data_IF_810549048902
#
_entry.id   IF_810549048902
#
_cell.length_a   1.000
_cell.length_b   1.000
_cell.length_c   1.000
_cell.angle_alpha   90.00
_cell.angle_beta   90.00
_cell.angle_gamma   90.00
#
_symmetry.space_group_name_H-M   'P 1'
#
loop_
_entity.id
_entity.type
_entity.pdbx_description
1 polymer ?
#
# COMPACT_ATOMS: atom_id res chain seq x y z
N UNK A 1 13.51 12.15 22.21
CA UNK A 1 12.26 11.10 22.14
C UNK A 1 11.47 11.65 21.26
N UNK A 2 11.84 11.24 20.11
CA UNK A 2 11.12 11.83 18.78
C UNK A 2 9.30 11.30 19.39
N UNK A 3 8.30 12.06 19.40
CA UNK A 3 7.13 11.93 19.64
C UNK A 3 6.38 10.88 18.80
N UNK A 4 5.83 9.69 19.67
CA UNK A 4 5.00 8.98 18.64
C UNK A 4 4.07 9.31 17.67
N UNK A 5 4.40 9.40 16.28
CA UNK A 5 3.24 10.13 15.23
C UNK A 5 1.89 8.64 15.30
N UNK A 6 1.25 9.31 16.17
CA UNK A 6 -0.24 8.85 16.45
C UNK A 6 -1.08 9.13 15.25
N UNK A 7 -0.81 9.85 14.50
CA UNK A 7 -1.34 10.61 13.03
C UNK A 7 -1.45 9.70 12.06
N UNK A 8 0.22 9.46 11.95
CA UNK A 8 0.41 7.76 10.90
C UNK A 8 -0.26 6.59 11.31
N UNK A 9 -0.39 6.11 12.71
CA UNK A 9 -0.70 4.63 13.12
C UNK A 9 -2.52 4.54 12.73
N UNK A 10 -3.42 6.24 12.89
CA UNK A 10 -4.80 6.37 12.64
C UNK A 10 -5.04 6.12 11.49
N UNK A 11 -4.14 6.55 10.46
CA UNK A 11 -4.40 6.27 8.90
C UNK A 11 -4.19 4.92 8.51
N UNK A 12 -3.02 4.14 9.42
CA UNK A 12 -2.99 2.99 9.16
C UNK A 12 -4.39 2.42 9.52
N UNK A 13 -5.09 2.53 10.72
CA UNK A 13 -6.12 1.95 11.18
C UNK A 13 -7.06 2.13 9.99
N UNK A 14 -7.69 3.30 9.75
CA UNK A 14 -8.54 3.67 9.12
C UNK A 14 -8.53 2.79 7.70
N UNK A 15 -7.46 3.13 6.98
CA UNK A 15 -7.16 2.12 5.82
C UNK A 15 -7.80 0.82 5.48
N UNK A 16 -7.01 0.12 7.59
CA UNK A 16 -7.35 -1.26 7.16
C UNK A 16 -9.02 -1.34 7.64
N UNK A 17 -9.58 -0.37 8.05
CA UNK A 17 -11.15 -0.33 8.74
C UNK A 17 -11.69 -0.30 7.20
N UNK A 18 -11.49 0.53 5.94
CA UNK A 18 -11.89 0.47 4.75
C UNK A 18 -11.54 -1.05 3.92
N UNK A 19 -10.73 -1.48 4.75
CA UNK A 19 -10.15 -2.77 3.58
C UNK A 19 -11.37 -4.17 4.14
N UNK A 20 -12.03 -3.46 5.23
CA UNK A 20 -13.09 -4.49 5.73
C UNK A 20 -14.01 -4.26 4.95
N UNK A 21 -14.75 -2.93 4.57
CA UNK A 21 -15.76 -2.65 4.05
C UNK A 21 -15.78 -3.16 2.33
N UNK A 22 -14.61 -2.76 1.49
CA UNK A 22 -14.06 -3.16 0.44
C UNK A 22 -14.59 -4.64 0.37
N UNK A 23 -13.86 -5.70 1.03
CA UNK A 23 -14.28 -6.99 0.75
C UNK A 23 -15.70 -7.26 1.11
N UNK A 24 -16.09 -6.54 1.79
CA UNK A 24 -17.82 -7.10 1.96
C UNK A 24 -18.42 -6.29 0.73
N UNK A 25 -18.04 -5.22 0.35
CA UNK A 25 -19.08 -4.99 -1.00
C UNK A 25 -18.37 -6.14 -1.98
N UNK A 26 -17.69 -7.28 -1.98
CA UNK A 26 -17.23 -8.04 -3.51
C UNK A 26 -18.04 -9.13 -3.13
N UNK A 27 -18.56 -9.11 -2.13
CA UNK A 27 -19.66 -10.56 -1.78
C UNK A 27 -21.20 -10.30 -2.47
N UNK A 28 -21.40 -8.47 -3.07
CA UNK A 28 -22.29 -8.09 -3.67
C UNK A 28 -22.10 -8.56 -5.49
N UNK A 29 -21.00 -8.60 -5.62
CA UNK A 29 -20.32 -8.62 -7.36
C UNK A 29 -20.33 -9.47 -7.63
N UNK A 30 -20.81 -9.71 -9.06
CA UNK A 30 -21.16 -11.07 -9.30
C UNK A 30 -19.66 -11.71 -9.91
N UNK A 31 -18.81 -11.14 -10.21
CA UNK A 31 -17.59 -11.00 -9.89
C UNK A 31 -16.65 -11.70 -8.57
N UNK A 32 -17.19 -11.83 -7.56
CA UNK A 32 -16.83 -11.47 -6.47
C UNK A 32 -15.81 -13.19 -6.58
N UNK A 33 -16.38 -13.94 -6.87
CA UNK A 33 -16.34 -15.83 -6.86
C UNK A 33 -14.97 -16.07 -7.66
N UNK A 34 -15.07 -15.15 -8.91
CA UNK A 34 -12.83 -14.95 -9.19
C UNK A 34 -12.29 -14.64 -8.37
N UNK A 35 -12.55 -13.99 -6.66
CA UNK A 35 -11.54 -13.53 -6.33
C UNK A 35 -11.75 -14.40 -5.17
N UNK A 36 -12.20 -15.65 -5.15
CA UNK A 36 -12.65 -16.37 -3.41
C UNK A 36 -13.59 -15.44 -2.66
N UNK A 37 -14.42 -14.95 -3.29
CA UNK A 37 -15.57 -14.77 -2.34
C UNK A 37 -17.09 -16.03 -2.64
N UNK A 38 -17.70 -15.80 -0.93
CA UNK A 38 -18.54 -16.60 -1.44
C UNK A 38 -19.38 -15.04 -1.88
N UNK A 39 -20.50 -15.47 -2.55
CA UNK A 39 -20.97 -14.25 -3.53
C UNK A 39 -22.66 -14.33 -2.79
N UNK A 40 -23.23 -13.28 -2.80
CA UNK A 40 -25.23 -12.57 -2.90
C UNK A 40 -25.44 -13.37 -3.64
N UNK A 41 -26.75 -13.79 -3.72
CA UNK A 41 -27.46 -14.14 -4.85
C UNK A 41 -28.09 -12.92 -6.04
N UNK A 42 -28.50 -12.22 -4.74
CA UNK A 42 -28.86 -10.17 -5.39
C UNK A 42 -27.69 -9.76 -5.28
N UNK A 43 -27.69 -9.69 -6.54
CA UNK A 43 -26.11 -8.51 -6.64
C UNK A 43 -26.26 -7.00 -6.69
N UNK A 44 -25.43 -6.76 -6.07
CA UNK A 44 -25.42 -4.60 -5.69
C UNK A 44 -24.30 -4.15 -6.67
N UNK A 45 -24.53 -4.22 -7.93
CA UNK A 45 -23.33 -3.70 -9.33
C UNK A 45 -23.05 -2.14 -8.66
N UNK A 46 -24.01 -1.44 -8.79
CA UNK A 46 -23.96 -0.04 -8.04
C UNK A 46 -23.08 0.38 -6.98
N UNK A 47 -23.19 -0.43 -6.15
CA UNK A 47 -21.94 -0.50 -4.88
C UNK A 47 -20.46 -0.02 -5.20
N UNK A 48 -20.07 -0.59 -6.32
CA UNK A 48 -18.63 -1.09 -7.10
C UNK A 48 -18.00 0.47 -7.52
N UNK A 49 -18.59 1.43 -8.18
CA UNK A 49 -18.68 2.60 -7.91
C UNK A 49 -17.72 3.55 -6.81
N UNK A 50 -18.19 3.32 -5.55
CA UNK A 50 -17.77 4.06 -4.59
C UNK A 50 -16.72 3.21 -3.85
N UNK A 51 -16.53 1.91 -4.31
CA UNK A 51 -15.38 1.03 -4.12
C UNK A 51 -14.10 0.83 -4.60
N UNK A 52 -14.26 1.41 -5.82
CA UNK A 52 -13.55 1.84 -7.13
C UNK A 52 -12.69 2.92 -6.45
N UNK A 53 -13.21 3.96 -6.28
CA UNK A 53 -12.84 4.97 -5.39
C UNK A 53 -11.60 4.85 -4.30
N UNK A 54 -12.75 3.80 -3.37
CA UNK A 54 -12.18 3.38 -2.33
C UNK A 54 -10.59 2.34 -2.75
N UNK A 55 -10.53 1.82 -3.46
CA UNK A 55 -9.41 0.71 -3.95
C UNK A 55 -7.81 1.79 -4.17
N UNK A 56 -8.48 2.94 -5.32
CA UNK A 56 -7.50 4.02 -6.01
C UNK A 56 -6.37 4.40 -4.96
N UNK A 57 -7.15 5.26 -3.54
CA UNK A 57 -6.11 5.65 -2.89
C UNK A 57 -5.73 4.67 -1.44
N UNK A 58 -6.76 3.74 -0.99
CA UNK A 58 -6.12 2.65 0.12
C UNK A 58 -4.90 2.03 -0.05
N UNK A 59 -4.62 1.29 -1.28
CA UNK A 59 -3.81 0.29 -1.41
C UNK A 59 -2.45 1.14 -1.77
N UNK A 60 -2.18 2.26 -2.28
CA UNK A 60 -1.34 3.38 -2.23
C UNK A 60 -0.77 4.17 -0.76
N UNK A 61 -1.78 3.92 0.06
CA UNK A 61 -1.87 4.97 1.35
C UNK A 61 -1.21 3.95 2.23
N UNK A 62 -0.99 2.71 2.83
CA UNK A 62 -0.93 1.88 3.33
C UNK A 62 0.54 1.26 2.65
N UNK A 63 1.37 1.36 1.57
CA UNK A 63 2.85 1.38 1.22
C UNK A 63 3.33 2.43 1.81
N UNK A 64 2.66 3.93 1.37
CA UNK A 64 3.35 5.13 1.98
C UNK A 64 3.56 4.98 3.43
N UNK A 65 2.50 4.43 4.01
CA UNK A 65 2.89 4.13 5.90
C UNK A 65 3.54 3.50 5.59
N UNK A 66 3.61 2.07 5.48
CA UNK A 66 4.86 1.09 5.44
C UNK A 66 6.52 1.64 5.58
N UNK A 67 6.44 2.50 4.70
CA UNK A 67 7.83 3.31 3.94
C UNK A 67 7.80 4.38 5.00
N UNK A 68 6.66 4.91 5.89
CA UNK A 68 7.44 5.70 6.87
C UNK A 68 7.75 5.29 8.02
N UNK A 69 6.86 4.16 8.10
CA UNK A 69 7.18 2.70 9.44
C UNK A 69 8.51 2.42 9.42
N UNK A 70 9.18 1.83 7.69
CA UNK A 70 10.41 1.65 7.71
C UNK A 70 11.21 2.85 8.43
N UNK A 71 11.80 4.00 7.41
CA UNK A 71 12.28 5.37 8.66
C UNK A 71 12.08 5.27 10.04
N UNK A 72 10.98 5.33 10.52
CA UNK A 72 10.75 5.33 12.11
C UNK A 72 11.99 4.35 12.86
N UNK A 73 11.04 3.13 12.45
CA UNK A 73 11.87 1.46 12.82
C UNK A 73 13.50 1.65 12.80
N UNK A 74 13.92 2.27 11.40
CA UNK A 74 15.05 2.01 11.28
C UNK A 74 16.43 3.10 12.01
N UNK A 75 15.47 4.26 12.63
CA UNK A 75 16.38 5.27 13.56
C UNK A 75 16.97 4.65 14.50
N UNK A 76 16.69 3.49 15.12
CA UNK A 76 17.43 2.71 16.25
C UNK A 76 17.79 1.54 15.92
N UNK A 77 17.75 1.05 14.16
CA UNK A 77 18.32 0.32 14.41
C UNK A 77 19.84 0.13 13.15
N UNK A 78 20.77 -1.22 12.96
CA UNK A 78 21.13 -1.17 11.71
C UNK A 78 20.51 -2.16 10.72
N UNK A 79 20.67 -2.29 9.80
CA UNK A 79 19.84 -2.88 8.27
C UNK A 79 19.85 -4.61 8.93
N UNK A 80 20.93 -5.00 9.37
CA UNK A 80 20.43 -6.97 9.90
C UNK A 80 19.27 -6.47 11.05
N UNK A 81 19.14 -5.91 11.91
CA UNK A 81 18.07 -5.98 12.91
C UNK A 81 16.70 -5.49 12.45
N UNK A 82 16.73 -4.71 11.26
CA UNK A 82 15.22 -3.74 10.41
C UNK A 82 15.45 -5.48 9.72
N UNK A 83 15.83 -6.09 9.27
CA UNK A 83 15.37 -7.03 7.75
C UNK A 83 15.23 -8.25 8.93
N UNK A 84 15.73 -8.60 9.91
CA UNK A 84 14.92 -9.32 11.20
C UNK A 84 13.80 -9.19 11.88
N UNK A 85 13.66 -7.81 11.97
CA UNK A 85 12.90 -7.65 12.61
C UNK A 85 11.24 -7.72 11.51
N UNK A 86 11.84 -7.18 10.55
CA UNK A 86 10.58 -7.25 9.41
C UNK A 86 10.19 -9.11 9.15
N UNK A 87 11.11 -9.96 9.05
CA UNK A 87 10.95 -11.16 8.59
C UNK A 87 9.85 -11.78 9.92
N UNK A 88 10.33 -11.37 11.47
CA UNK A 88 9.93 -11.67 12.86
C UNK A 88 7.98 -11.63 12.73
N UNK A 89 7.77 -9.59 12.36
CA UNK A 89 6.63 -9.05 12.11
C UNK A 89 5.85 -9.16 11.10
N UNK A 90 6.23 -9.40 9.79
CA UNK A 90 5.78 -9.32 8.55
C UNK A 90 5.36 -11.14 8.29
N UNK A 91 7.02 -11.31 7.87
CA UNK A 91 7.51 -12.70 7.30
C UNK A 91 7.04 -14.08 8.01
N UNK A 92 6.99 -14.25 9.38
CA UNK A 92 6.23 -15.55 9.81
C UNK A 92 4.88 -15.45 9.91
N UNK A 93 4.20 -14.14 10.02
CA UNK A 93 2.21 -14.06 10.15
C UNK A 93 2.37 -14.57 8.54
N UNK A 94 2.80 -13.77 7.45
CA UNK A 94 2.86 -13.70 6.07
C UNK A 94 2.68 -15.21 5.53
N UNK A 95 3.83 -16.02 6.33
CA UNK A 95 3.81 -17.85 5.42
C UNK A 95 2.79 -18.64 6.95
N UNK A 96 2.64 -18.12 7.44
CA UNK A 96 1.22 -18.71 8.35
C UNK A 96 -0.09 -18.05 7.79
N UNK A 97 -0.12 -17.23 7.52
CA UNK A 97 -1.25 -16.56 6.33
C UNK A 97 -1.37 -17.75 5.37
N UNK A 98 -0.37 -17.95 4.32
CA UNK A 98 -0.49 -18.36 3.60
C UNK A 98 -0.58 -20.39 3.51
N UNK A 99 0.25 -20.65 4.46
CA UNK A 99 -0.32 -22.13 4.24
C UNK A 99 -1.34 -22.45 6.07
N UNK A 100 -1.70 -21.83 7.05
CA UNK A 100 -2.96 -21.60 7.46
C UNK A 100 -4.24 -20.88 7.08
N UNK A 101 -4.25 -19.56 7.01
CA UNK A 101 -5.65 -18.86 7.05
C UNK A 101 -6.18 -18.89 5.84
N UNK A 102 -5.42 -18.93 4.68
CA UNK A 102 -5.94 -18.60 3.28
C UNK A 102 -6.39 -19.78 2.55
N UNK A 103 -5.52 -21.05 2.87
CA UNK A 103 -6.16 -22.20 2.65
C UNK A 103 -7.53 -22.49 3.31
N UNK A 104 -7.58 -22.43 4.53
CA UNK A 104 -9.06 -22.67 5.85
C UNK A 104 -9.86 -22.16 4.54
N UNK A 105 -10.06 -20.40 4.54
CA UNK A 105 -11.16 -19.86 3.99
C UNK A 105 -11.90 -20.41 3.00
N UNK A 106 -10.28 -21.27 1.77
CA UNK A 106 -10.78 -21.38 0.20
C UNK A 106 -11.64 -22.85 0.80
N UNK A 107 -10.61 -23.52 1.64
CA UNK A 107 -11.95 -25.38 1.82
C UNK A 107 -13.05 -24.78 2.28
N UNK A 108 -13.10 -23.62 2.99
CA UNK A 108 -14.67 -23.32 3.31
C UNK A 108 -15.53 -23.15 2.02
N UNK A 109 -15.15 -21.89 1.07
CA UNK A 109 -15.60 -21.64 0.08
C UNK A 109 -15.89 -22.93 -0.73
N UNK A 110 -14.78 -24.40 -1.25
CA UNK A 110 -14.99 -25.22 -2.03
C UNK A 110 -16.29 -25.85 -1.34
N UNK A 111 -16.20 -26.58 0.04
CA UNK A 111 -17.45 -26.86 0.69
C UNK A 111 -18.69 -26.14 0.76
N UNK A 112 -19.01 -24.76 0.76
CA UNK A 112 -20.12 -24.43 0.54
C UNK A 112 -20.81 -24.51 -1.22
N UNK A 113 -19.81 -24.58 -1.68
CA UNK A 113 -19.86 -24.59 -3.94
C UNK A 113 -20.24 -26.20 -3.96
N UNK A 114 -19.62 -27.19 -3.20
CA UNK A 114 -19.78 -28.48 -3.83
C UNK A 114 -18.46 -28.55 -4.21
N UNK A 115 -17.39 -28.17 -4.31
CA UNK A 115 -16.12 -28.33 -4.81
C UNK A 115 -15.31 -29.61 -4.23
N UNK A 116 -14.37 -29.61 -5.87
CA UNK A 116 -13.52 -30.70 -4.92
C UNK A 116 -12.67 -29.88 -3.91
N UNK A 117 -12.96 -30.41 -2.75
CA UNK A 117 -12.16 -30.28 -1.65
C UNK A 117 -10.41 -30.64 -1.88
N UNK A 118 -9.53 -29.39 -2.09
CA UNK A 118 -8.12 -29.29 -1.86
C UNK A 118 -7.42 -28.27 -1.70
N UNK A 119 -6.24 -28.59 -0.69
CA UNK A 119 -5.45 -27.61 0.26
C UNK A 119 -3.96 -27.18 -0.85
N UNK A 120 -4.66 -25.95 -0.92
CA UNK A 120 -3.87 -25.56 -1.74
C UNK A 120 -3.08 -24.23 -0.72
N UNK A 121 -1.37 -24.46 -0.61
CA UNK A 121 -0.99 -23.03 -0.37
C UNK A 121 -0.90 -21.86 -0.68
N UNK A 122 -1.70 -20.69 -0.36
CA UNK A 122 -1.51 -19.35 -1.76
C UNK A 122 -1.84 -18.03 -0.41
N UNK A 123 -0.95 -17.38 -1.58
CA UNK A 123 -0.86 -15.99 -0.61
C UNK A 123 -2.68 -15.26 -0.42
N UNK A 124 -2.81 -15.45 -1.37
CA UNK A 124 -4.42 -14.57 -1.48
C UNK A 124 -4.81 -13.23 -1.55
N UNK A 125 -5.57 -12.66 -0.14
CA UNK A 125 -5.21 -11.02 -0.01
C UNK A 125 -4.46 -10.63 1.03
N UNK A 126 -3.72 -11.80 1.19
CA UNK A 126 -2.50 -11.64 1.78
C UNK A 126 -1.04 -10.85 1.19
N UNK A 127 -1.35 -10.78 -0.06
CA UNK A 127 -0.23 -10.47 -1.25
C UNK A 127 0.44 -9.14 -0.79
N UNK A 128 -0.08 -7.80 -0.47
CA UNK A 128 0.74 -6.64 0.46
C UNK A 128 1.46 -7.13 0.68
N UNK A 129 1.70 -7.64 1.68
CA UNK A 129 2.62 -8.28 3.07
C UNK A 129 4.19 -8.56 2.42
N UNK A 130 3.76 -9.62 1.39
CA UNK A 130 4.52 -9.88 0.46
C UNK A 130 5.46 -8.71 -0.35
N UNK A 131 4.99 -8.17 -0.56
CA UNK A 131 5.00 -6.64 -1.36
C UNK A 131 6.18 -5.81 -0.53
N UNK A 132 5.38 -5.55 1.04
CA UNK A 132 6.20 -4.78 1.84
C UNK A 132 7.53 -5.73 2.50
N UNK A 133 7.53 -7.15 2.39
CA UNK A 133 8.82 -7.75 2.29
C UNK A 133 9.77 -7.08 1.42
N UNK A 134 9.49 -7.85 0.24
CA UNK A 134 9.96 -7.33 -1.08
C UNK A 134 10.71 -5.71 -1.42
N UNK A 135 9.82 -4.81 -0.75
CA UNK A 135 10.23 -3.36 -1.11
C UNK A 135 11.31 -2.83 0.01
N UNK A 136 11.09 -3.47 1.31
CA UNK A 136 12.19 -3.37 2.45
C UNK A 136 13.44 -3.64 1.61
N UNK A 137 13.55 -5.03 1.65
CA UNK A 137 14.91 -6.01 0.51
C UNK A 137 15.52 -4.96 -0.18
N UNK A 138 14.79 -4.28 -1.51
CA UNK A 138 15.00 -3.23 -2.74
C UNK A 138 15.81 -2.44 -2.20
N UNK A 139 15.04 -1.79 -1.44
CA UNK A 139 15.30 -0.76 -0.60
C UNK A 139 16.17 -0.41 0.47
N UNK A 140 16.72 -1.69 0.78
CA UNK A 140 17.25 -1.48 2.10
C UNK A 140 19.03 -0.58 1.94
N UNK A 141 19.39 -0.80 0.65
CA UNK A 141 21.14 -0.46 0.38
C UNK A 141 20.47 0.93 0.40
N UNK A 142 20.27 1.63 -0.06
CA UNK A 142 19.48 3.43 -0.12
C UNK A 142 19.36 3.99 1.16
N UNK A 143 18.66 3.11 1.67
CA UNK A 143 18.07 3.82 2.94
C UNK A 143 19.55 3.72 3.99
N UNK A 144 19.94 2.59 3.87
CA UNK A 144 21.26 2.49 5.01
C UNK A 144 22.18 3.56 4.80
N UNK A 145 22.34 3.62 3.02
CA UNK A 145 23.44 4.84 2.82
C UNK A 145 23.04 6.04 3.60
N UNK A 146 21.43 6.69 3.21
CA UNK A 146 20.94 7.72 4.03
C UNK A 146 21.10 8.40 5.29
N UNK A 147 20.94 7.02 5.72
CA UNK A 147 21.36 6.74 7.67
C UNK A 147 22.52 7.15 8.22
N UNK A 148 23.52 6.40 7.25
CA UNK A 148 24.95 6.06 7.32
C UNK A 148 25.75 7.72 7.28
N UNK A 149 25.07 8.00 6.43
CA UNK A 149 25.72 9.80 6.01
C UNK A 149 25.06 10.79 5.43
N UNK A 150 24.80 11.21 7.10
CA UNK A 150 23.41 12.37 6.67
C UNK A 150 23.86 13.14 6.53
N UNK A 151 24.99 13.35 6.83
CA UNK A 151 25.56 14.83 6.01
C UNK A 151 26.32 14.80 4.85
N UNK A 152 25.92 13.88 3.71
CA UNK A 152 26.60 13.47 2.54
C UNK A 152 26.04 14.69 1.69
N UNK A 153 26.30 14.83 0.38
CA UNK A 153 25.71 16.12 -0.19
C UNK A 153 24.71 15.18 -1.11
N UNK A 154 24.85 14.41 -0.95
CA UNK A 154 23.30 13.62 -1.67
C UNK A 154 22.20 13.78 -1.00
N UNK A 155 22.23 12.83 0.58
CA UNK A 155 21.33 13.49 1.45
C UNK A 155 20.58 14.96 1.54
N UNK A 156 22.11 15.55 1.76
CA UNK A 156 21.24 16.95 1.75
C UNK A 156 20.35 17.61 0.54
N UNK A 157 21.02 17.56 -0.54
CA UNK A 157 20.19 17.77 -1.70
C UNK A 157 18.66 17.00 -1.81
N UNK A 158 19.06 15.75 -1.41
CA UNK A 158 17.75 14.88 -1.20
C UNK A 158 16.45 15.46 -0.36
N UNK A 159 17.00 15.55 1.08
CA UNK A 159 16.18 15.89 1.63
C UNK A 159 15.54 17.87 1.30
N UNK A 160 16.39 18.42 0.62
CA UNK A 160 16.13 20.03 -0.01
C UNK A 160 14.97 19.82 -1.45
N UNK A 161 15.62 18.63 -1.98
CA UNK A 161 14.04 18.17 -2.77
C UNK A 161 12.35 17.92 -2.44
N UNK A 162 13.05 17.11 -1.90
CA UNK A 162 11.65 16.42 -0.83
C UNK A 162 10.91 17.41 -0.20
N UNK A 163 11.73 18.06 0.56
CA UNK A 163 11.05 19.62 0.95
C UNK A 163 10.27 20.64 0.29
N UNK A 164 10.91 20.52 -1.05
CA UNK A 164 10.18 21.51 -1.84
C UNK A 164 8.67 21.08 -2.58
N UNK A 165 8.17 22.83 -2.74
CA UNK A 165 6.68 22.21 -3.65
C UNK A 165 6.76 21.09 -4.50
N UNK A 166 7.97 21.28 -5.61
CA UNK A 166 8.50 20.53 -6.88
C UNK A 166 7.87 18.85 -6.31
N UNK A 167 8.00 18.51 -5.47
CA UNK A 167 7.80 17.30 -4.88
C UNK A 167 6.97 16.47 -5.01
N UNK A 168 5.01 17.66 -5.01
CA UNK A 168 4.37 16.94 -5.10
C UNK A 168 3.97 16.58 -6.62
N UNK A 169 3.97 17.64 -7.69
CA UNK A 169 3.78 16.99 -9.42
C UNK A 169 5.07 16.08 -9.45
N UNK A 170 6.30 16.24 -8.84
CA UNK A 170 7.28 15.17 -9.42
C UNK A 170 6.71 13.57 -8.91
N UNK A 171 5.98 13.89 -7.69
CA UNK A 171 5.51 12.04 -7.36
C UNK A 171 4.03 11.67 -7.96
N UNK A 172 3.11 12.95 -8.23
CA UNK A 172 2.23 12.36 -9.56
C UNK A 172 2.87 12.22 -10.98
N UNK A 173 4.32 12.73 -11.30
CA UNK A 173 4.09 12.59 -12.40
C UNK A 173 5.26 11.03 -12.83
N UNK A 174 5.68 10.65 -11.14
CA UNK A 174 6.04 9.32 -11.28
C UNK A 174 4.82 8.00 -10.85
N UNK A 175 3.62 8.45 -10.48
CA UNK A 175 2.50 7.84 -10.30
C UNK A 175 2.11 7.28 -11.72
N UNK A 176 1.71 8.83 -13.08
CA UNK A 176 1.41 8.71 -13.98
C UNK A 176 2.28 8.08 -15.07
N UNK A 177 3.60 8.15 -14.96
CA UNK A 177 4.63 7.74 -15.77
C UNK A 177 4.95 6.00 -15.46
N UNK A 178 4.45 5.72 -14.53
CA UNK A 178 4.13 3.91 -14.18
C UNK A 178 3.30 3.89 -14.93
N UNK A 179 1.82 3.84 -14.76
CA UNK A 179 0.80 3.91 -15.35
C UNK A 179 0.69 3.82 -16.82
N UNK A 180 1.34 4.72 -17.41
CA UNK A 180 1.39 4.61 -18.81
C UNK A 180 2.42 3.84 -19.67
N UNK A 181 3.34 3.57 -18.55
CA UNK A 181 4.46 2.77 -19.38
C UNK A 181 4.04 1.13 -19.08
N UNK A 182 3.24 0.86 -18.13
CA UNK A 182 2.73 -0.51 -17.30
C UNK A 182 1.65 -0.71 -17.97
N UNK A 183 0.37 0.61 -18.40
CA UNK A 183 -0.31 0.05 -18.91
C UNK A 183 -1.62 -0.79 -18.76
N UNK A 184 -2.30 -0.80 -17.33
CA UNK A 184 -2.88 -1.96 -16.75
C UNK A 184 -4.41 -1.50 -17.23
N UNK A 185 -4.63 -2.89 -17.69
CA UNK A 185 -6.20 -3.17 -18.57
C UNK A 185 -7.34 -2.71 -17.12
N UNK A 186 -7.01 -2.78 -15.65
CA UNK A 186 -8.00 -2.29 -14.74
C UNK A 186 -7.09 -1.75 -13.82
N UNK A 187 -6.54 -0.49 -13.81
CA UNK A 187 -6.39 0.34 -12.98
C UNK A 187 -6.06 0.18 -11.54
N UNK A 188 -6.96 -0.23 -10.88
CA UNK A 188 -7.97 -0.46 -9.78
C UNK A 188 -7.23 -2.28 -9.21
N UNK A 189 -6.77 -3.26 -10.63
CA UNK A 189 -6.12 -4.81 -10.00
C UNK A 189 -4.84 -4.30 -9.60
N UNK A 190 -4.70 -4.30 -7.80
CA UNK A 190 -2.98 -4.30 -7.85
C UNK A 190 -2.72 -5.70 -7.60
N UNK A 191 -3.29 -6.75 -7.12
CA UNK A 191 -3.02 -7.63 -6.44
C UNK A 191 -2.37 -8.66 -7.87
N UNK A 192 -1.02 -9.00 -7.28
CA UNK A 192 -0.54 -10.11 -7.80
C UNK A 192 -0.06 -9.85 -9.80
N UNK A 193 -0.04 -8.17 -10.02
CA UNK A 193 -0.12 -7.45 -11.10
C UNK A 193 1.15 -6.50 -10.91
N UNK A 194 1.83 -6.33 -12.14
CA UNK A 194 3.68 -5.77 -11.88
C UNK A 194 2.79 -4.13 -11.93
N UNK A 195 1.44 -3.82 -12.16
CA UNK A 195 1.52 -2.27 -11.30
C UNK A 195 0.92 -2.34 -10.36
N UNK A 196 0.38 -3.24 -9.53
CA UNK A 196 0.42 -3.08 -8.38
C UNK A 196 1.72 -3.23 -7.12
N UNK A 197 2.82 -3.97 -7.94
CA UNK A 197 4.12 -4.19 -7.68
C UNK A 197 4.84 -3.00 -7.59
N UNK A 198 4.93 -2.26 -9.08
CA UNK A 198 5.69 -1.14 -9.35
C UNK A 198 5.23 0.12 -8.69
N UNK A 199 3.63 0.32 -8.63
CA UNK A 199 3.34 1.62 -7.74
C UNK A 199 3.65 1.26 -5.95
N UNK A 200 3.10 0.35 -5.72
CA UNK A 200 3.47 0.32 -4.35
C UNK A 200 4.83 0.23 -4.02
N UNK A 201 5.44 -0.03 -4.67
CA UNK A 201 7.57 0.00 -4.53
C UNK A 201 7.70 1.87 -4.22
N UNK A 202 7.31 2.40 -5.59
CA UNK A 202 6.81 3.96 -5.49
C UNK A 202 6.11 4.68 -4.27
N UNK A 203 5.37 4.21 -4.06
CA UNK A 203 4.54 4.79 -2.86
C UNK A 203 5.55 4.31 -1.28
N UNK A 204 6.11 3.19 -1.77
CA UNK A 204 6.83 2.75 0.00
C UNK A 204 8.42 4.08 -0.06
N UNK A 205 9.08 4.25 -1.36
CA UNK A 205 10.28 4.78 -1.21
C UNK A 205 9.38 6.31 -1.51
N UNK A 206 8.68 7.01 -1.84
CA UNK A 206 8.06 7.71 -1.53
C UNK A 206 7.99 8.22 0.49
N UNK A 207 6.76 7.32 0.45
CA UNK A 207 6.77 7.25 2.08
C UNK A 207 7.68 7.80 3.06
N UNK A 208 9.03 6.42 2.28
CA UNK A 208 10.28 6.90 3.66
C UNK A 208 10.89 7.76 3.08
N UNK A 209 10.70 8.79 1.98
CA UNK A 209 11.22 9.87 1.81
C UNK A 209 10.49 11.31 2.33
N UNK A 210 9.05 11.20 2.09
CA UNK A 210 8.60 12.03 3.12
C UNK A 210 8.80 12.05 4.94
N UNK A 211 8.86 10.58 5.63
CA UNK A 211 9.66 11.07 7.11
C UNK A 211 10.67 11.16 7.08
N UNK A 212 11.65 10.82 6.01
CA UNK A 212 13.21 11.45 6.03
C UNK A 212 13.26 13.03 5.96
N UNK A 213 12.49 13.73 5.34
CA UNK A 213 12.49 15.27 5.05
C UNK A 213 11.42 15.77 6.21
N UNK A 214 10.95 15.40 6.90
CA UNK A 214 10.72 15.51 8.34
C UNK A 214 9.35 16.37 8.10
N UNK A 215 9.49 17.81 9.69
CA UNK A 215 8.22 18.68 9.34
C UNK A 215 7.94 19.65 8.12
N UNK A 216 8.62 19.97 8.02
CA UNK A 216 8.89 20.60 6.41
C UNK A 216 7.94 20.24 5.52
N UNK A 217 8.30 18.93 5.07
CA UNK A 217 7.18 18.15 4.20
C UNK A 217 5.90 18.02 4.83
N UNK A 218 5.65 17.76 5.66
CA UNK A 218 4.25 17.63 6.19
C UNK A 218 3.90 18.98 6.65
N UNK A 219 3.86 20.28 6.64
CA UNK A 219 3.66 21.32 7.16
C UNK A 219 3.05 21.77 5.79
N UNK A 220 3.49 21.61 4.39
CA UNK A 220 3.27 21.65 3.02
C UNK A 220 2.50 20.97 2.95
N UNK A 221 2.18 20.04 2.57
CA UNK A 221 1.03 18.63 2.65
C UNK A 221 -0.35 18.98 3.12
N UNK A 222 0.00 19.59 4.72
CA UNK A 222 -0.76 20.17 5.34
C UNK A 222 -1.78 21.33 4.99
N UNK A 223 -0.77 22.46 4.65
CA UNK A 223 -0.90 23.54 3.48
C UNK A 223 -1.77 23.15 2.23
N UNK A 224 -1.69 21.99 1.85
CA UNK A 224 -2.18 22.13 0.23
C UNK A 224 -3.28 20.66 0.50
N UNK A 225 -3.63 20.45 1.60
CA UNK A 225 -4.68 19.19 1.17
C UNK A 225 -6.20 19.44 0.95
N UNK A 226 -6.41 20.74 0.87
CA UNK A 226 -7.79 21.39 -0.05
C UNK A 226 -7.40 21.34 -1.08
N UNK A 227 -6.60 21.61 -1.71
CA UNK A 227 -6.68 21.62 -3.16
C UNK A 227 -6.02 20.41 -3.56
N UNK A 228 -5.95 19.06 -2.85
CA UNK A 228 -5.39 17.90 -3.31
C UNK A 228 -6.82 17.15 -3.45
N UNK A 229 -7.50 17.39 -2.10
CA UNK A 229 -8.67 17.30 -1.64
C UNK A 229 -9.74 17.49 -3.07
N UNK A 230 -9.83 18.83 -3.78
CA UNK A 230 -11.05 19.57 -4.66
C UNK A 230 -10.09 18.84 -5.93
N UNK A 231 -8.89 18.14 -5.94
CA UNK A 231 -7.87 17.99 -7.26
C UNK A 231 -8.71 16.53 -7.30
N UNK A 232 -8.55 15.46 -6.41
CA UNK A 232 -8.73 14.26 -6.21
C UNK A 232 -10.31 13.95 -6.57
N UNK A 233 -11.38 14.87 -5.90
CA UNK A 233 -12.67 14.66 -6.19
C UNK A 233 -12.71 15.11 -7.68
N UNK A 234 -12.21 15.97 -8.77
CA UNK A 234 -12.71 16.18 -10.15
C UNK A 234 -11.88 15.32 -10.63
N UNK A 235 -10.73 14.84 -10.77
CA UNK A 235 -10.30 14.22 -11.47
C UNK A 235 -11.12 12.39 -11.32
N UNK A 236 -11.55 12.22 -9.82
CA UNK A 236 -12.79 11.16 -9.83
C UNK A 236 -14.07 11.19 -10.57
N UNK A 237 -14.31 12.41 -10.53
CA UNK A 237 -15.78 12.42 -11.32
C UNK A 237 -15.88 12.67 -12.85
N UNK A 238 -14.34 13.37 -12.97
CA UNK A 238 -14.19 13.24 -14.88
C UNK A 238 -13.86 11.79 -15.42
N UNK A 239 -13.54 11.16 -14.14
CA UNK A 239 -13.04 9.54 -14.39
C UNK A 239 -14.74 8.61 -14.71
N UNK A 240 -15.52 9.06 -13.58
CA UNK A 240 -16.63 8.13 -13.71
C UNK A 240 -17.90 8.72 -14.12
N UNK A 241 -17.85 10.07 -15.05
CA UNK A 241 -18.45 10.68 -15.90
C UNK A 241 -18.41 10.37 -17.03
#
# INVERSE_FOLDING_TARGET
MSARRFDIDWIRVIAIAFLMVYHVAIVFQPWGLMVGFMTNPEPWESLWLPMTMLNVWRIPILFFIAGMGVFFSFQNRNWKQLLKERALRIGIPYLFGIVAIAPVYILILQNYYDWKIQFLPQASHLWFLGNILCYVIITILPIHFLKKSPNSLVAIKLGKIVSSYFIFPFVIFCFVLETVIVDPPIYEMYATTTHGFILGWLAFVFGYLFAFAGDDFWNKLVKLRWLFLLLAVLFFTLRAG
#
